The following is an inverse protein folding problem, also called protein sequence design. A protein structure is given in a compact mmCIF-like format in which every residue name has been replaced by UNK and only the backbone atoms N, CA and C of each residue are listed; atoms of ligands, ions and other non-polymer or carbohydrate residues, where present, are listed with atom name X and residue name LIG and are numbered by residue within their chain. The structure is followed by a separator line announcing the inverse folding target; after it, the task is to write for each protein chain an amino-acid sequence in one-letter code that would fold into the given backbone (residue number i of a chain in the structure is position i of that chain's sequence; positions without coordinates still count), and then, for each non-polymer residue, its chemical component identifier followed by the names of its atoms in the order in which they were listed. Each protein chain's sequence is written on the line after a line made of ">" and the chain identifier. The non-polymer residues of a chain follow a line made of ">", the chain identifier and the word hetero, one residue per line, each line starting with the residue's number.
data_IF_743544179466
#
_entry.id   IF_743544179466
#
_cell.length_a   1.000
_cell.length_b   1.000
_cell.length_c   1.000
_cell.angle_alpha   90.00
_cell.angle_beta   90.00
_cell.angle_gamma   90.00
#
_symmetry.space_group_name_H-M   'P 1'
#
loop_
_entity.id
_entity.type
_entity.pdbx_description
1 polymer ?
#
# COMPACT_ATOMS: atom_id res chain seq x y z
N UNK A 1 30.63 -12.19 46.09
CA UNK A 1 31.82 -13.48 44.99
C UNK A 1 30.70 -12.89 43.44
N UNK A 2 32.28 -12.01 42.43
CA UNK A 2 31.72 -12.18 41.18
C UNK A 2 31.70 -12.95 40.61
N UNK A 3 30.35 -13.19 39.73
CA UNK A 3 30.54 -14.50 38.63
C UNK A 3 31.28 -14.13 37.51
N UNK A 4 32.44 -15.34 37.65
CA UNK A 4 33.29 -14.70 35.96
C UNK A 4 32.49 -15.94 34.96
N UNK A 5 32.36 -15.29 34.41
CA UNK A 5 31.21 -15.42 32.84
C UNK A 5 32.23 -15.64 31.49
N UNK A 6 32.32 -16.85 31.21
CA UNK A 6 32.58 -16.99 29.83
C UNK A 6 31.86 -17.31 28.90
N UNK A 7 31.47 -16.94 28.06
CA UNK A 7 30.34 -17.23 27.11
C UNK A 7 30.77 -17.01 25.29
N UNK A 8 30.15 -17.95 24.86
CA UNK A 8 30.86 -17.95 22.86
C UNK A 8 28.96 -18.61 22.61
N UNK A 9 28.81 -18.05 21.73
CA UNK A 9 27.78 -18.55 20.56
C UNK A 9 26.52 -17.67 21.28
N UNK A 10 26.47 -16.50 21.78
CA UNK A 10 25.24 -16.15 22.34
C UNK A 10 24.74 -15.34 21.42
N UNK A 11 24.28 -15.60 21.02
CA UNK A 11 23.14 -15.10 19.90
C UNK A 11 22.50 -13.35 20.39
N UNK A 12 22.38 -12.72 19.54
CA UNK A 12 21.67 -11.79 19.75
C UNK A 12 19.99 -11.97 20.33
N UNK A 13 19.59 -10.60 20.93
CA UNK A 13 18.07 -10.32 20.73
C UNK A 13 17.77 -9.69 18.89
N UNK A 14 17.24 -10.29 17.94
CA UNK A 14 17.02 -9.92 16.84
C UNK A 14 16.07 -9.51 16.81
N UNK A 15 15.25 -8.58 16.39
CA UNK A 15 13.73 -7.87 16.10
C UNK A 15 13.74 -7.49 14.58
N UNK A 16 12.84 -8.10 14.12
CA UNK A 16 12.24 -7.76 12.24
C UNK A 16 10.62 -7.39 12.27
N UNK A 17 10.46 -6.32 12.04
CA UNK A 17 9.05 -5.70 11.68
C UNK A 17 8.72 -5.32 10.24
N UNK A 18 8.16 -5.86 9.99
CA UNK A 18 7.64 -5.61 8.24
C UNK A 18 6.21 -4.93 7.98
N UNK A 19 5.80 -4.08 9.15
CA UNK A 19 5.02 -3.57 9.83
C UNK A 19 4.35 -2.46 8.28
N UNK A 20 3.10 -2.99 7.83
CA UNK A 20 2.75 -1.85 6.77
C UNK A 20 2.04 -0.83 7.31
N UNK A 21 1.59 0.17 6.55
CA UNK A 21 1.47 1.71 6.75
C UNK A 21 -0.36 1.78 7.16
N UNK A 22 -0.77 2.95 7.96
CA UNK A 22 -2.22 3.03 8.26
C UNK A 22 -2.56 3.91 6.76
N UNK A 23 -4.00 3.82 5.88
CA UNK A 23 -4.11 4.82 4.76
C UNK A 23 -5.41 5.29 4.94
N UNK A 24 -5.48 6.68 4.95
CA UNK A 24 -6.57 7.42 5.23
C UNK A 24 -6.97 7.66 3.98
N UNK A 25 -8.74 7.46 3.34
CA UNK A 25 -9.09 8.17 2.38
C UNK A 25 -9.94 8.66 2.68
N UNK A 26 -10.23 10.23 2.30
CA UNK A 26 -11.01 11.17 2.58
C UNK A 26 -11.96 10.82 1.50
N UNK A 27 -13.28 11.79 1.42
CA UNK A 27 -14.55 11.86 0.23
C UNK A 27 -14.01 11.29 -1.24
N UNK A 28 -13.79 10.19 -1.59
CA UNK A 28 -14.29 10.05 -2.80
C UNK A 28 -15.50 10.42 -3.25
N UNK A 29 -14.80 11.10 -4.60
CA UNK A 29 -16.57 12.13 -5.27
C UNK A 29 -15.83 11.87 -6.79
N UNK A 30 -16.94 10.89 -7.85
CA UNK A 30 -16.85 10.69 -9.22
C UNK A 30 -17.15 12.66 -9.61
N UNK A 31 -18.14 13.50 -9.01
CA UNK A 31 -19.02 14.88 -9.08
C UNK A 31 -20.43 14.18 -9.99
N UNK A 32 -20.69 15.27 -10.31
CA UNK A 32 -21.80 15.48 -11.00
C UNK A 32 -21.50 14.55 -12.61
N UNK A 33 -21.24 13.28 -13.05
CA UNK A 33 -21.47 12.83 -14.16
C UNK A 33 -22.76 12.68 -14.68
N UNK A 34 -23.30 13.90 -15.28
CA UNK A 34 -24.23 14.22 -16.52
C UNK A 34 -23.32 13.70 -17.68
N UNK A 35 -23.63 12.77 -18.43
CA UNK A 35 -23.03 12.48 -19.51
C UNK A 35 -23.10 13.93 -20.30
N UNK A 36 -23.78 13.41 -21.94
CA UNK A 36 -23.88 14.54 -22.88
C UNK A 36 -25.32 14.93 -22.77
N UNK A 37 -25.58 15.88 -22.70
CA UNK A 37 -26.71 16.15 -22.89
C UNK A 37 -27.02 17.80 -24.32
N UNK A 38 -27.90 17.51 -24.74
CA UNK A 38 -28.11 18.35 -26.29
C UNK A 38 -29.60 19.05 -25.86
N UNK A 39 -30.10 20.15 -25.86
CA UNK A 39 -31.37 20.90 -26.33
C UNK A 39 -31.64 21.29 -27.82
N UNK A 40 -32.36 20.35 -28.44
CA UNK A 40 -32.76 21.00 -29.92
C UNK A 40 -34.16 22.22 -29.72
N UNK A 41 -34.04 23.74 -30.46
CA UNK A 41 -35.23 24.31 -30.44
C UNK A 41 -35.84 24.18 -31.18
N UNK A 42 -36.55 25.26 -32.09
CA UNK A 42 -37.15 25.31 -33.21
C UNK A 42 -36.07 24.89 -34.52
N UNK A 43 -37.05 23.66 -35.37
CA UNK A 43 -36.69 23.91 -36.73
C UNK A 43 -37.23 23.96 -37.72
N UNK A 44 -36.86 24.86 -38.25
CA UNK A 44 -37.87 25.75 -39.44
C UNK A 44 -38.39 24.65 -40.88
N UNK A 45 -36.59 24.14 -41.15
CA UNK A 45 -36.67 23.17 -42.19
C UNK A 45 -35.47 22.35 -42.13
N UNK A 46 -35.46 21.43 -43.07
CA UNK A 46 -34.44 20.44 -42.75
C UNK A 46 -34.13 19.28 -41.40
N UNK A 47 -33.10 18.45 -40.94
CA UNK A 47 -32.99 17.51 -40.81
C UNK A 47 -31.87 17.84 -39.37
N UNK A 48 -32.15 17.88 -38.17
CA UNK A 48 -31.14 17.72 -36.97
C UNK A 48 -30.39 16.26 -36.32
N UNK A 49 -29.59 15.75 -36.66
CA UNK A 49 -28.96 14.91 -36.10
C UNK A 49 -27.72 15.36 -35.14
N UNK A 50 -28.32 14.51 -34.16
CA UNK A 50 -27.55 15.01 -32.67
C UNK A 50 -27.04 13.42 -32.37
N UNK A 51 -25.91 12.82 -32.37
CA UNK A 51 -24.90 12.14 -31.77
C UNK A 51 -24.68 12.66 -30.25
N UNK A 52 -24.61 12.16 -29.23
CA UNK A 52 -24.37 12.27 -28.12
C UNK A 52 -23.27 11.42 -27.90
N UNK A 53 -22.39 10.74 -28.50
CA UNK A 53 -21.53 9.31 -28.25
C UNK A 53 -21.54 8.91 -27.11
N UNK A 54 -20.94 7.72 -26.56
CA UNK A 54 -20.84 7.33 -25.21
C UNK A 54 -20.28 8.17 -24.47
N UNK A 55 -20.73 7.93 -23.51
CA UNK A 55 -20.24 8.74 -22.36
C UNK A 55 -20.12 7.52 -21.05
N UNK A 56 -18.80 7.51 -20.88
CA UNK A 56 -18.03 6.60 -19.38
C UNK A 56 -17.82 7.22 -17.93
N UNK A 57 -18.32 7.15 -17.08
CA UNK A 57 -17.60 7.70 -16.05
C UNK A 57 -17.18 6.54 -14.97
N UNK A 58 -15.96 6.72 -14.71
CA UNK A 58 -15.24 5.89 -13.72
C UNK A 58 -14.32 6.64 -12.90
N UNK A 59 -14.08 6.10 -11.32
CA UNK A 59 -13.24 6.38 -10.45
C UNK A 59 -12.82 5.21 -9.76
N UNK A 60 -11.36 4.89 -10.21
CA UNK A 60 -11.07 3.71 -9.83
C UNK A 60 -9.84 4.34 -8.48
N UNK A 61 -9.55 3.82 -7.69
CA UNK A 61 -8.83 3.62 -6.75
C UNK A 61 -8.36 2.29 -6.16
N UNK A 62 -6.95 2.93 -6.34
CA UNK A 62 -5.92 1.63 -5.82
C UNK A 62 -4.77 2.05 -4.67
N UNK A 63 -5.06 0.97 -3.77
CA UNK A 63 -4.88 1.51 -2.80
C UNK A 63 -3.98 0.30 -1.81
N UNK A 64 -2.73 0.54 -1.92
CA UNK A 64 -1.94 -0.24 -1.03
C UNK A 64 -1.57 0.27 0.49
N UNK A 65 -1.37 -0.22 1.38
CA UNK A 65 -0.36 -0.29 2.19
C UNK A 65 0.14 -1.53 3.08
N UNK A 66 0.93 -2.01 1.82
CA UNK A 66 1.28 -3.72 2.30
C UNK A 66 3.09 -3.73 2.96
N UNK A 67 2.83 -3.80 4.04
CA UNK A 67 3.60 -4.58 4.68
C UNK A 67 5.27 -5.22 3.46
N UNK A 68 6.23 -5.37 3.90
CA UNK A 68 7.09 -5.55 3.38
C UNK A 68 7.73 -7.61 4.11
N UNK A 69 9.00 -7.79 3.92
CA UNK A 69 9.47 -9.01 4.61
C UNK A 69 10.42 -8.35 5.15
N UNK A 70 10.22 -8.96 6.83
CA UNK A 70 11.14 -9.00 7.46
C UNK A 70 11.83 -10.06 8.00
N UNK A 71 13.20 -10.04 8.08
CA UNK A 71 14.09 -11.40 8.07
C UNK A 71 14.92 -10.63 9.64
N UNK A 72 15.05 -11.51 10.75
CA UNK A 72 16.26 -11.07 11.96
C UNK A 72 16.71 -12.42 12.00
N UNK A 73 18.06 -12.52 11.94
CA UNK A 73 18.67 -13.39 12.59
C UNK A 73 19.52 -12.83 14.06
N UNK A 74 19.81 -13.69 14.74
CA UNK A 74 20.55 -14.11 16.15
C UNK A 74 21.14 -14.96 16.11
N UNK A 75 21.72 -15.58 15.26
CA UNK A 75 22.55 -16.67 15.12
C UNK A 75 24.07 -16.51 15.82
N UNK A 76 24.23 -16.90 17.04
CA UNK A 76 25.47 -17.04 18.09
C UNK A 76 27.22 -17.57 16.82
N UNK A 77 26.75 -18.51 16.03
CA UNK A 77 27.56 -18.77 14.78
C UNK A 77 27.92 -19.68 15.53
N UNK A 78 29.06 -21.18 14.69
CA UNK A 78 29.74 -22.08 15.15
C UNK A 78 31.18 -21.79 15.40
N UNK A 79 31.52 -22.98 16.13
CA UNK A 79 33.52 -22.60 16.26
C UNK A 79 33.74 -22.14 17.54
N UNK A 80 32.18 -21.84 18.86
CA UNK A 80 32.44 -21.20 19.69
C UNK A 80 33.26 -21.73 20.74
N UNK A 81 34.21 -21.21 21.63
CA UNK A 81 35.12 -21.35 22.79
C UNK A 81 34.97 -20.52 23.87
N UNK A 82 34.51 -20.66 24.89
CA UNK A 82 34.73 -19.99 26.15
C UNK A 82 35.33 -20.45 27.43
N UNK A 83 36.25 -20.19 28.04
CA UNK A 83 36.53 -20.58 29.06
C UNK A 83 37.13 -19.11 30.62
N UNK A 84 37.22 -19.49 31.81
CA UNK A 84 37.30 -18.20 32.72
C UNK A 84 38.87 -19.06 33.22
N UNK A 85 39.71 -18.18 33.51
CA UNK A 85 40.98 -18.28 34.33
C UNK A 85 41.48 -18.26 35.71
#
# INVERSE_FOLDING_TARGET
>A
MAQDTAASGNGGTADASADGGAVGIGDVNSGLNFGSAAVVGDVDDGAVAVDLGDVSSSTTLSIDSDGGTAIADASGGDFNFAFVS
#
